data_IF_319804073059
#
_entry.id   IF_319804073059
#
_cell.length_a   1.000
_cell.length_b   1.000
_cell.length_c   1.000
_cell.angle_alpha   90.00
_cell.angle_beta   90.00
_cell.angle_gamma   90.00
#
_symmetry.space_group_name_H-M   'P 1'
#
loop_
_entity.id
_entity.type
_entity.pdbx_description
1 polymer ?
#
# COMPACT_ATOMS: atom_id res chain seq x y z
N UNK A 1 8.08 -6.37 9.37
CA UNK A 1 8.44 -5.30 8.60
C UNK A 1 9.66 -4.76 7.59
N UNK A 2 9.84 -5.63 6.46
CA UNK A 2 10.96 -6.34 5.93
C UNK A 2 10.81 -5.23 4.38
N UNK A 3 9.62 -4.83 4.12
CA UNK A 3 9.54 -3.66 2.53
C UNK A 3 9.14 -2.78 2.68
N UNK A 4 9.73 -2.27 3.92
CA UNK A 4 9.21 -1.02 4.49
C UNK A 4 7.18 -0.02 4.78
N UNK A 5 7.22 0.82 5.40
CA UNK A 5 5.81 1.04 5.21
C UNK A 5 5.59 2.81 4.04
N UNK A 6 4.74 3.28 4.17
CA UNK A 6 4.54 4.24 3.66
C UNK A 6 3.14 5.02 4.04
N UNK A 7 3.28 6.03 4.87
CA UNK A 7 2.22 7.04 5.46
C UNK A 7 1.72 8.37 5.07
N UNK A 8 0.19 8.09 4.53
CA UNK A 8 0.02 9.70 3.93
C UNK A 8 -0.82 10.74 4.49
N UNK A 9 -0.53 12.19 4.21
CA UNK A 9 -1.41 13.17 5.21
C UNK A 9 -2.51 12.88 5.22
N UNK A 10 -3.38 12.26 4.18
CA UNK A 10 -4.91 11.95 4.59
C UNK A 10 -4.92 10.95 6.16
N UNK A 11 -3.76 10.37 6.82
CA UNK A 11 -4.34 9.83 7.65
C UNK A 11 -4.15 8.33 7.51
N UNK A 12 -3.61 7.57 5.94
CA UNK A 12 -3.42 6.40 6.04
C UNK A 12 -2.00 5.44 6.27
N UNK A 13 -1.82 4.44 6.74
CA UNK A 13 -0.45 3.73 6.24
C UNK A 13 -0.41 2.50 5.26
N UNK A 14 0.16 2.13 4.56
CA UNK A 14 0.35 0.81 3.54
C UNK A 14 1.52 0.44 3.87
N UNK A 15 1.45 -0.84 4.08
CA UNK A 15 2.62 -2.17 4.02
C UNK A 15 2.04 -3.06 3.16
N UNK A 16 2.89 -3.97 3.14
CA UNK A 16 2.93 -5.05 2.73
C UNK A 16 2.82 -5.98 3.99
N UNK A 17 2.06 -7.14 4.14
CA UNK A 17 1.91 -8.67 5.56
C UNK A 17 1.64 -9.47 4.59
N UNK A 18 1.81 -10.75 4.92
CA UNK A 18 1.47 -11.91 4.97
C UNK A 18 0.48 -12.53 3.89
N UNK A 19 -0.46 -11.48 4.64
CA UNK A 19 -2.50 -12.06 4.09
C UNK A 19 -2.35 -11.00 2.87
N UNK A 20 -1.10 -10.21 2.26
CA UNK A 20 -1.23 -8.91 1.24
C UNK A 20 -1.11 -7.64 1.34
N UNK A 21 -1.11 -6.81 0.62
CA UNK A 21 -0.94 -5.23 0.75
C UNK A 21 -2.17 -4.85 1.78
N UNK A 22 -1.90 -4.04 2.37
CA UNK A 22 -3.11 -3.38 3.94
C UNK A 22 -2.74 -2.01 3.98
N UNK A 23 -4.07 -1.58 3.35
CA UNK A 23 -4.14 0.28 4.43
C UNK A 23 -4.73 0.04 5.78
N UNK A 24 -4.12 0.64 6.58
CA UNK A 24 -4.19 0.98 7.72
C UNK A 24 -5.08 2.22 8.20
N UNK A 25 -5.63 2.32 9.10
CA UNK A 25 -5.79 4.27 10.15
C UNK A 25 -4.78 4.20 10.59
N UNK A 26 -3.45 5.47 10.40
CA UNK A 26 -2.44 5.99 10.84
C UNK A 26 -2.22 6.04 12.11
N UNK A 27 -3.54 6.56 13.09
CA UNK A 27 -3.82 6.94 14.32
C UNK A 27 -3.66 5.47 15.39
N UNK A 28 -4.43 4.34 14.85
CA UNK A 28 -4.65 3.74 15.75
C UNK A 28 -4.07 1.81 15.08
N UNK A 29 -3.60 1.85 13.72
CA UNK A 29 -3.39 0.74 12.89
C UNK A 29 -4.30 -0.32 12.41
N UNK A 30 -5.51 0.73 13.23
CA UNK A 30 -6.71 -0.54 12.56
C UNK A 30 -6.52 -0.64 11.12
N UNK A 31 -6.70 -2.03 10.12
CA UNK A 31 -6.71 -2.58 9.10
C UNK A 31 -7.95 -2.12 8.81
N UNK A 32 -8.15 -1.41 7.12
CA UNK A 32 -9.49 -0.47 6.79
C UNK A 32 -9.64 -1.78 5.66
N UNK A 33 -9.18 -1.71 4.83
CA UNK A 33 -8.81 -2.46 3.66
C UNK A 33 -7.75 -3.42 3.31
N UNK A 34 -7.82 -4.23 2.54
CA UNK A 34 -6.51 -5.29 1.78
C UNK A 34 -6.64 -5.78 0.70
N UNK A 35 -5.60 -6.30 0.04
CA UNK A 35 -5.56 -6.39 -1.18
C UNK A 35 -4.98 -8.23 -1.22
N UNK A 36 -4.87 -9.25 -1.66
CA UNK A 36 -4.28 -10.66 -1.62
C UNK A 36 -3.81 -10.44 -3.31
N UNK A 37 -2.66 -10.17 -2.88
CA UNK A 37 -1.35 -10.05 -4.17
C UNK A 37 -1.05 -12.00 -4.19
N UNK A 38 -0.75 -12.64 -3.59
CA UNK A 38 0.03 -13.97 -3.29
C UNK A 38 1.27 -13.97 -3.97
N UNK A 39 1.94 -12.73 -3.49
CA UNK A 39 3.26 -12.26 -4.00
C UNK A 39 4.25 -12.21 -2.91
N UNK A 40 5.29 -12.56 -2.89
CA UNK A 40 6.36 -12.03 -2.14
C UNK A 40 6.78 -10.37 -1.66
N UNK A 41 6.70 -9.81 -0.59
CA UNK A 41 6.74 -8.09 -0.45
C UNK A 41 8.30 -8.12 -0.54
N UNK A 42 8.90 -7.36 -0.87
CA UNK A 42 10.33 -6.77 -1.35
C UNK A 42 10.71 -5.09 -1.43
N UNK A 43 9.33 -4.71 -1.80
CA UNK A 43 9.31 -2.96 -1.90
C UNK A 43 8.52 -2.63 -1.12
N UNK A 44 8.47 -1.33 -0.75
CA UNK A 44 8.16 -0.27 -0.39
C UNK A 44 6.76 0.38 -1.08
N UNK A 45 5.77 0.30 -0.56
CA UNK A 45 4.94 1.31 -1.65
C UNK A 45 5.25 2.81 -1.69
N UNK A 46 4.78 2.99 -2.69
CA UNK A 46 5.16 4.41 -3.17
C UNK A 46 3.39 4.95 -3.30
N UNK A 47 3.63 6.63 -3.47
CA UNK A 47 2.43 7.43 -3.74
C UNK A 47 2.80 8.59 -4.94
N UNK A 48 1.68 8.45 -6.24
CA UNK A 48 2.17 9.10 -7.20
C UNK A 48 0.51 9.95 -7.07
N UNK A 49 0.25 11.18 -8.30
CA UNK A 49 -0.69 11.71 -8.94
C UNK A 49 -0.91 11.70 -10.34
N UNK A 50 -1.77 11.54 -10.84
CA UNK A 50 -2.35 11.46 -12.75
C UNK A 50 -3.58 12.19 -12.73
N UNK A 51 -3.80 13.13 -13.41
CA UNK A 51 -4.97 13.94 -13.82
C UNK A 51 -5.40 14.13 -12.54
N UNK A 52 -5.06 14.61 -11.54
CA UNK A 52 -5.47 15.28 -9.96
C UNK A 52 -5.70 13.65 -9.51
N UNK A 53 -5.73 13.02 -9.45
CA UNK A 53 -5.76 11.28 -8.85
C UNK A 53 -5.30 10.94 -8.38
N UNK A 54 -5.03 10.41 -7.01
CA UNK A 54 -3.75 9.64 -6.08
C UNK A 54 -3.42 8.28 -6.54
N UNK A 55 -2.38 7.89 -6.55
CA UNK A 55 -2.75 6.00 -6.99
C UNK A 55 -1.07 5.91 -5.50
N UNK A 56 -1.44 4.67 -5.34
CA UNK A 56 -0.46 3.82 -4.90
C UNK A 56 0.30 2.27 -5.17
N UNK A 57 1.18 2.75 -5.84
CA UNK A 57 1.96 1.76 -6.56
C UNK A 57 3.09 0.37 -5.33
N UNK A 58 3.17 -0.91 -5.36
CA UNK A 58 3.87 -1.46 -4.64
C UNK A 58 4.32 -2.47 -6.15
N UNK A 59 5.75 -3.04 -5.81
CA UNK A 59 5.84 -3.76 -6.81
C UNK A 59 5.79 -5.08 -5.77
N UNK A 60 5.06 -6.50 -6.40
CA UNK A 60 5.25 -7.75 -5.65
C UNK A 60 5.29 -8.89 -6.07
N UNK A 61 6.48 -9.21 -6.15
CA UNK A 61 6.98 -10.42 -7.59
C UNK A 61 7.50 -10.11 -7.98
N UNK A 62 7.12 -10.36 -9.73
CA UNK A 62 7.13 -9.96 -10.44
C UNK A 62 6.06 -8.75 -11.19
N UNK A 63 5.28 -8.20 -10.27
CA UNK A 63 3.95 -7.65 -10.89
C UNK A 63 3.86 -6.41 -9.94
N UNK A 64 3.65 -5.24 -10.75
CA UNK A 64 3.39 -3.78 -10.05
C UNK A 64 1.95 -3.69 -10.37
N UNK A 65 1.77 -3.45 -8.50
CA UNK A 65 0.01 -3.27 -8.43
C UNK A 65 -0.10 -1.54 -8.50
N UNK A 66 -1.15 -1.02 -8.84
CA UNK A 66 -1.45 0.37 -8.98
C UNK A 66 -3.11 0.58 -8.26
N UNK A 67 -3.14 1.28 -7.44
CA UNK A 67 -4.14 1.37 -6.39
C UNK A 67 -5.46 2.96 -6.64
N UNK A 68 -6.16 3.24 -6.98
CA UNK A 68 -6.73 4.49 -6.79
C UNK A 68 -7.22 4.88 -5.61
N UNK A 69 -6.53 6.06 -5.05
CA UNK A 69 -7.50 6.71 -3.81
C UNK A 69 -8.75 7.23 -4.36
N UNK A 70 -9.72 7.10 -3.74
CA UNK A 70 -10.51 7.84 -3.96
C UNK A 70 -12.06 8.05 -2.95
#
# INVERSE_FOLDING_TARGET
LGSGLMATAGGLVFYGADEGFVAADASNGKRLWQFSTNQSWRAGPMTYAVDGNQYIAVAGGSNIFAFSLR
#
